data_IF_735993044102
#
_entry.id   IF_735993044102
#
_cell.length_a   1.000
_cell.length_b   1.000
_cell.length_c   1.000
_cell.angle_alpha   90.00
_cell.angle_beta   90.00
_cell.angle_gamma   90.00
#
_symmetry.space_group_name_H-M   'P 1'
#
loop_
_entity.id
_entity.type
_entity.pdbx_description
1 polymer ?
#
# COMPACT_ATOMS: atom_id res chain seq x y z
N UNK A 1 29.45 25.16 -8.83
CA UNK A 1 29.23 24.12 -7.88
C UNK A 1 27.91 24.80 -7.44
N UNK A 2 28.15 26.67 -7.34
CA UNK A 2 26.75 27.44 -7.06
C UNK A 2 25.50 27.32 -8.01
N UNK A 3 26.11 27.67 -8.85
CA UNK A 3 25.11 27.15 -10.15
C UNK A 3 24.43 25.72 -10.34
N UNK A 4 25.07 24.60 -10.13
CA UNK A 4 24.22 23.50 -9.95
C UNK A 4 23.37 23.29 -8.55
N UNK A 5 23.56 24.29 -7.69
CA UNK A 5 22.68 24.32 -6.62
C UNK A 5 21.53 25.26 -7.00
N UNK A 6 21.75 26.50 -7.53
CA UNK A 6 20.75 27.09 -8.02
C UNK A 6 19.24 26.14 -9.20
N UNK A 7 20.30 25.32 -9.79
CA UNK A 7 19.23 24.72 -10.59
C UNK A 7 18.61 23.92 -10.30
N UNK A 8 19.32 22.79 -8.97
CA UNK A 8 18.20 22.05 -8.22
C UNK A 8 16.63 22.70 -7.62
N UNK A 9 17.24 23.85 -6.92
CA UNK A 9 16.29 24.15 -6.34
C UNK A 9 14.81 24.80 -7.01
N UNK A 10 15.53 25.00 -8.32
CA UNK A 10 14.12 25.17 -9.35
C UNK A 10 13.70 24.27 -10.51
N UNK A 11 14.40 22.89 -10.00
CA UNK A 11 13.78 21.70 -10.44
C UNK A 11 12.62 21.26 -9.34
N UNK A 12 11.69 20.54 -10.60
CA UNK A 12 10.33 20.25 -9.77
C UNK A 12 10.48 19.12 -9.23
N UNK A 13 10.00 18.60 -7.69
CA UNK A 13 10.47 17.37 -7.23
C UNK A 13 9.50 16.14 -8.22
N UNK A 14 9.95 15.39 -8.40
CA UNK A 14 9.72 13.88 -8.89
C UNK A 14 8.69 13.01 -8.04
N UNK A 15 8.59 13.80 -6.90
CA UNK A 15 7.50 12.71 -6.40
C UNK A 15 6.13 13.53 -6.04
N UNK A 16 6.40 14.98 -6.18
CA UNK A 16 5.18 16.31 -6.52
C UNK A 16 4.61 16.25 -7.20
N UNK A 17 3.92 14.75 -8.09
CA UNK A 17 2.59 14.84 -9.04
C UNK A 17 1.57 15.35 -8.47
N UNK A 18 1.07 16.74 -9.05
CA UNK A 18 -0.46 17.02 -9.42
C UNK A 18 -1.90 16.54 -9.29
N UNK A 19 -1.74 15.00 -10.05
CA UNK A 19 -2.93 14.35 -10.13
C UNK A 19 -2.81 13.06 -9.33
N UNK A 20 -3.97 12.43 -8.87
CA UNK A 20 -3.92 11.13 -8.00
C UNK A 20 -3.05 9.85 -8.78
N UNK A 21 -2.26 10.02 -8.35
CA UNK A 21 -1.44 9.01 -9.16
C UNK A 21 -1.90 8.04 -8.89
N UNK A 22 -1.61 7.27 -10.71
CA UNK A 22 -2.51 5.41 -10.66
C UNK A 22 -2.36 5.12 -9.47
N UNK A 23 -1.54 5.18 -9.24
CA UNK A 23 -0.90 4.37 -7.29
C UNK A 23 -2.13 4.89 -6.78
N UNK A 24 -2.58 6.07 -5.95
CA UNK A 24 -3.06 6.80 -5.62
C UNK A 24 -4.71 5.91 -5.61
N UNK A 25 -5.14 6.16 -6.56
CA UNK A 25 -6.56 5.32 -7.10
C UNK A 25 -6.43 4.38 -6.89
N UNK A 26 -5.15 3.69 -7.08
CA UNK A 26 -5.22 1.90 -7.04
C UNK A 26 -5.19 2.06 -5.35
N UNK A 27 -4.54 2.14 -4.78
CA UNK A 27 -4.72 2.40 -3.19
C UNK A 27 -5.71 2.41 -2.85
N UNK A 28 -6.50 3.41 -3.00
CA UNK A 28 -7.72 3.76 -2.20
C UNK A 28 -9.04 2.95 -2.95
N UNK A 29 -8.98 2.01 -4.38
CA UNK A 29 -10.12 1.42 -4.39
C UNK A 29 -9.73 -0.09 -3.93
N UNK A 30 -8.27 -0.48 -3.69
CA UNK A 30 -8.10 -1.91 -2.90
C UNK A 30 -8.67 -1.64 -1.11
N UNK A 31 -8.22 -0.50 -0.78
CA UNK A 31 -8.67 -0.30 0.66
C UNK A 31 -10.38 -0.17 0.81
N UNK A 32 -10.80 0.32 -0.25
CA UNK A 32 -12.48 -0.33 -0.43
C UNK A 32 -12.92 -1.78 -0.72
N UNK A 33 -11.97 -2.17 -1.60
CA UNK A 33 -12.19 -3.38 -1.50
C UNK A 33 -12.07 -4.26 -0.39
N UNK A 34 -10.72 -4.20 -0.05
CA UNK A 34 -10.38 -4.57 1.90
C UNK A 34 -11.86 -4.77 2.49
N UNK A 35 -12.26 -3.41 2.65
CA UNK A 35 -13.24 -3.06 3.83
C UNK A 35 -14.32 -4.35 3.05
N UNK A 36 -15.31 -4.02 1.89
CA UNK A 36 -16.03 -4.74 1.69
C UNK A 36 -15.80 -6.23 1.89
N UNK A 37 -14.76 -6.66 1.65
CA UNK A 37 -14.76 -8.79 1.52
C UNK A 37 -14.52 -8.76 3.30
N UNK A 38 -13.94 -7.88 4.33
CA UNK A 38 -14.07 -7.98 5.50
C UNK A 38 -15.83 -7.57 5.40
N UNK A 39 -16.38 -6.67 5.08
CA UNK A 39 -17.77 -6.39 5.58
C UNK A 39 -18.75 -7.84 5.01
N UNK A 40 -18.79 -8.03 3.97
CA UNK A 40 -19.00 -9.17 3.33
C UNK A 40 -18.84 -10.92 4.49
N UNK A 41 -17.54 -11.21 4.64
CA UNK A 41 -17.01 -12.24 5.34
C UNK A 41 -18.10 -11.94 6.55
N UNK A 42 -17.93 -11.10 7.36
CA UNK A 42 -18.95 -10.75 8.51
C UNK A 42 -20.66 -11.02 8.64
N UNK A 43 -21.03 -10.29 7.36
CA UNK A 43 -22.34 -10.72 6.99
C UNK A 43 -22.86 -12.61 6.67
N UNK A 44 -21.94 -13.06 6.43
CA UNK A 44 -21.95 -14.06 6.03
C UNK A 44 -21.81 -14.62 7.52
N UNK A 45 -21.11 -14.89 8.35
CA UNK A 45 -20.57 -15.23 9.71
C UNK A 45 -21.62 -15.50 10.76
N UNK A 46 -22.43 -14.20 10.49
CA UNK A 46 -23.83 -13.25 11.50
C UNK A 46 -25.05 -13.90 10.83
N UNK A 47 -25.09 -14.44 9.95
CA UNK A 47 -26.23 -15.28 9.32
C UNK A 47 -26.79 -16.62 10.63
N UNK A 48 -27.45 -16.14 11.35
CA UNK A 48 -28.10 -17.30 12.22
C UNK A 48 -28.54 -18.52 11.47
N UNK A 49 -27.51 -19.55 12.04
CA UNK A 49 -27.94 -20.62 11.46
C UNK A 49 -29.38 -21.18 11.83
N UNK A 50 -30.44 -20.74 11.18
CA UNK A 50 -31.45 -21.23 11.53
C UNK A 50 -32.35 -22.56 11.43
N UNK A 51 -31.60 -23.44 12.69
CA UNK A 51 -31.79 -25.00 12.66
C UNK A 51 -33.11 -25.18 13.28
N UNK A 52 -34.56 -24.97 12.56
CA UNK A 52 -35.55 -25.50 12.60
C UNK A 52 -35.74 -26.17 14.19
N UNK A 53 -35.76 -25.63 15.50
CA UNK A 53 -36.34 -26.30 16.21
C UNK A 53 -37.89 -26.67 16.12
N UNK A 54 -38.00 -27.37 15.28
CA UNK A 54 -39.55 -27.85 15.29
C UNK A 54 -39.84 -29.56 14.63
N UNK A 55 -40.01 -30.79 15.44
CA UNK A 55 -40.40 -31.83 14.97
C UNK A 55 -39.40 -32.93 14.83
N UNK A 56 -38.78 -33.77 15.88
CA UNK A 56 -36.96 -34.36 15.61
C UNK A 56 -37.87 -36.00 14.94
N UNK A 57 -38.59 -36.04 14.29
CA UNK A 57 -39.02 -37.15 13.27
C UNK A 57 -39.05 -36.96 11.81
N UNK A 58 -39.49 -35.81 11.39
CA UNK A 58 -39.82 -35.21 9.89
C UNK A 58 -37.98 -34.81 9.19
N UNK A 59 -37.39 -34.15 9.97
CA UNK A 59 -35.93 -33.79 9.50
C UNK A 59 -35.05 -34.73 9.07
N UNK A 60 -35.31 -36.21 9.69
CA UNK A 60 -34.47 -37.54 9.13
C UNK A 60 -34.56 -38.18 7.35
N UNK A 61 -35.79 -37.74 7.39
CA UNK A 61 -36.45 -38.05 6.03
C UNK A 61 -35.71 -37.03 4.93
N UNK A 62 -35.72 -35.60 5.27
CA UNK A 62 -35.23 -35.08 4.38
C UNK A 62 -33.64 -34.29 4.12
N UNK A 63 -32.82 -35.30 5.66
CA UNK A 63 -31.30 -35.07 5.03
C UNK A 63 -30.46 -36.21 4.62
N UNK A 64 -31.70 -37.22 3.96
CA UNK A 64 -31.26 -37.92 2.93
C UNK A 64 -31.10 -38.01 1.62
N UNK A 65 -31.58 -36.16 1.21
CA UNK A 65 -31.14 -35.87 0.19
C UNK A 65 -30.26 -34.48 0.45
N UNK A 66 -29.01 -35.08 0.36
CA UNK A 66 -27.86 -34.35 0.08
C UNK A 66 -27.96 -33.54 -0.27
N UNK A 67 -27.40 -32.11 -0.14
CA UNK A 67 -27.07 -31.06 -0.92
C UNK A 67 -27.14 -29.82 -0.98
N UNK A 68 -26.79 -29.44 0.41
CA UNK A 68 -26.98 -27.86 0.05
C UNK A 68 -25.76 -27.03 1.41
N UNK A 69 -24.70 -28.21 2.24
CA UNK A 69 -23.73 -27.83 3.00
C UNK A 69 -22.83 -27.75 2.65
N UNK A 70 -22.65 -27.60 1.04
CA UNK A 70 -20.95 -27.55 0.76
C UNK A 70 -21.19 -26.55 -0.43
N UNK A 71 -21.90 -25.69 -0.21
CA UNK A 71 -21.88 -24.12 -0.95
C UNK A 71 -21.41 -22.94 -0.44
N UNK A 72 -22.30 -23.00 1.08
CA UNK A 72 -21.87 -21.59 1.90
C UNK A 72 -20.51 -21.73 2.28
N UNK A 73 -19.82 -22.85 3.02
CA UNK A 73 -18.47 -22.88 3.29
C UNK A 73 -17.44 -22.68 2.09
N UNK A 74 -17.74 -23.00 1.10
CA UNK A 74 -16.52 -22.67 -0.17
C UNK A 74 -16.67 -21.10 -0.54
N UNK A 75 -17.89 -20.73 -0.20
CA UNK A 75 -18.02 -18.86 -0.25
C UNK A 75 -17.68 -18.51 0.96
N UNK A 76 -17.35 -18.56 1.72
CA UNK A 76 -16.88 -18.39 3.18
C UNK A 76 -15.40 -18.37 3.06
N UNK A 77 -14.74 -19.73 2.25
CA UNK A 77 -12.98 -19.82 2.32
C UNK A 77 -12.53 -18.68 1.46
N UNK A 78 -13.53 -18.65 -0.13
CA UNK A 78 -12.97 -17.62 -1.27
C UNK A 78 -12.79 -16.50 -0.40
N UNK A 79 -13.98 -16.07 0.23
CA UNK A 79 -14.34 -14.45 0.69
C UNK A 79 -13.18 -14.17 2.10
N UNK A 80 -13.07 -15.28 2.50
CA UNK A 80 -11.44 -15.18 3.61
C UNK A 80 -10.11 -14.50 2.72
N UNK A 81 -9.48 -15.74 1.97
CA UNK A 81 -8.96 -15.72 1.29
C UNK A 81 -8.65 -14.47 0.37
N UNK A 82 -9.89 -13.81 0.25
CA UNK A 82 -10.04 -12.56 -0.78
C UNK A 82 -9.71 -11.40 -0.17
N UNK A 83 -10.03 -11.16 1.41
CA UNK A 83 -9.79 -10.96 2.12
C UNK A 83 -8.99 -10.52 2.79
N UNK A 84 -7.87 -11.84 3.18
CA UNK A 84 -6.78 -11.70 3.36
C UNK A 84 -5.69 -10.82 2.35
N UNK A 85 -5.79 -11.28 1.48
CA UNK A 85 -5.29 -10.67 -0.09
C UNK A 85 -5.09 -9.00 -0.09
N UNK A 86 -6.30 -8.63 -0.03
CA UNK A 86 -7.00 -7.54 -0.14
C UNK A 86 -6.03 -6.50 1.14
N UNK A 87 -6.51 -6.90 2.39
CA UNK A 87 -5.58 -6.17 3.30
C UNK A 87 -4.14 -6.22 3.50
N UNK A 88 -3.56 -7.52 2.74
CA UNK A 88 -2.19 -7.48 2.63
C UNK A 88 -1.87 -5.94 1.80
N UNK A 89 -2.33 -6.15 0.85
CA UNK A 89 -2.24 -5.27 -0.37
C UNK A 89 -2.43 -3.91 -0.19
N UNK A 90 -3.33 -3.62 0.66
CA UNK A 90 -3.93 -2.48 1.29
C UNK A 90 -2.55 -1.84 2.44
N UNK A 91 -2.16 -2.72 3.41
CA UNK A 91 -0.75 -2.80 3.96
C UNK A 91 0.22 -2.44 3.33
N UNK A 92 0.53 -2.83 2.37
CA UNK A 92 1.99 -2.41 1.36
C UNK A 92 1.86 -0.77 0.86
N UNK A 93 0.64 -0.70 0.36
CA UNK A 93 0.79 0.47 -0.01
C UNK A 93 0.09 1.36 0.76
N UNK A 94 0.15 1.12 1.68
CA UNK A 94 0.06 2.35 2.84
C UNK A 94 1.76 2.25 3.07
N UNK A 95 2.70 1.37 3.03
CA UNK A 95 4.22 1.36 3.67
C UNK A 95 4.71 1.79 2.08
N UNK A 96 3.99 1.77 0.81
CA UNK A 96 5.34 2.55 -0.25
C UNK A 96 4.38 4.34 -0.02
N UNK A 97 3.15 4.10 0.10
CA UNK A 97 3.22 5.62 0.38
C UNK A 97 3.72 6.47 1.35
N UNK A 98 4.23 5.76 2.22
CA UNK A 98 5.39 6.47 3.50
C UNK A 98 6.36 6.64 3.21
N UNK A 99 6.94 5.64 1.86
CA UNK A 99 8.65 5.22 1.55
C UNK A 99 8.45 6.75 0.87
N UNK A 100 7.57 6.97 -0.44
CA UNK A 100 7.31 8.05 -1.39
C UNK A 100 7.35 9.39 -0.64
N UNK A 101 6.65 9.51 0.49
CA UNK A 101 6.43 10.71 1.04
C UNK A 101 7.68 11.07 1.85
N UNK A 102 8.63 10.31 2.54
CA UNK A 102 9.78 10.17 3.04
C UNK A 102 10.80 10.96 1.93
N UNK A 103 10.58 10.65 0.71
CA UNK A 103 11.70 10.71 -0.18
C UNK A 103 11.46 11.91 -0.93
N UNK A 104 9.99 12.21 -0.89
CA UNK A 104 9.34 13.56 -1.56
C UNK A 104 9.93 14.62 -0.26
N UNK A 105 9.49 14.55 1.21
CA UNK A 105 10.07 15.39 2.59
C UNK A 105 11.81 15.86 2.05
N UNK A 106 12.57 14.40 1.80
CA UNK A 106 14.42 14.98 1.56
C UNK A 106 14.58 15.72 0.54
N UNK A 107 13.22 15.56 -0.92
CA UNK A 107 13.65 15.91 -2.08
C UNK A 107 13.49 17.74 -1.56
N UNK A 108 11.88 18.06 -0.99
CA UNK A 108 11.94 19.63 -0.39
C UNK A 108 12.49 20.10 0.63
N UNK A 109 13.09 19.51 1.54
CA UNK A 109 14.18 19.86 2.76
C UNK A 109 15.28 20.17 1.70
N UNK A 110 16.13 19.52 0.83
CA UNK A 110 17.58 20.24 0.31
C UNK A 110 16.88 21.29 -0.61
N UNK A 111 16.03 21.51 -1.26
CA UNK A 111 15.18 22.60 -2.05
C UNK A 111 15.60 23.95 -1.15
N UNK A 112 14.47 23.74 0.32
CA UNK A 112 14.18 24.74 1.05
C UNK A 112 15.62 25.24 1.41
N UNK A 113 16.19 24.29 1.94
CA UNK A 113 17.58 25.12 2.85
C UNK A 113 18.30 25.62 1.38
N UNK A 114 18.79 25.37 -0.18
CA UNK A 114 19.13 25.88 -0.95
C UNK A 114 18.58 27.25 -1.30
N UNK A 115 17.02 27.21 -1.31
CA UNK A 115 16.57 28.51 -1.21
C UNK A 115 16.97 29.48 -0.31
N UNK A 116 16.79 29.21 0.90
CA UNK A 116 17.59 30.14 2.34
C UNK A 116 18.53 30.75 1.88
N UNK A 117 19.28 30.16 1.50
CA UNK A 117 20.60 30.45 1.76
C UNK A 117 21.08 31.80 0.15
N UNK A 118 20.39 31.31 -1.21
CA UNK A 118 20.48 31.65 -1.85
C UNK A 118 19.56 33.45 -1.86
N UNK A 119 18.74 33.54 -1.15
CA UNK A 119 18.25 35.02 -0.78
C UNK A 119 19.53 35.92 0.22
N UNK A 120 19.86 35.40 0.76
CA UNK A 120 20.80 36.12 1.32
C UNK A 120 22.34 36.42 0.89
N UNK A 121 22.23 37.64 0.04
CA UNK A 121 22.85 38.51 -0.75
C UNK A 121 25.00 38.76 -0.13
N UNK A 122 25.32 38.18 1.01
CA UNK A 122 26.38 38.37 1.79
C UNK A 122 27.69 37.33 1.36
N UNK A 123 28.76 37.49 0.41
CA UNK A 123 29.40 36.68 -0.32
C UNK A 123 30.41 36.38 1.15
N UNK A 124 30.43 37.01 2.19
CA UNK A 124 32.15 36.64 2.82
C UNK A 124 31.84 35.49 3.90
N UNK A 125 30.74 35.51 4.50
CA UNK A 125 29.75 34.57 5.28
C UNK A 125 29.34 33.46 4.25
N UNK A 126 29.02 33.39 3.11
CA UNK A 126 28.04 32.82 2.30
C UNK A 126 29.43 32.10 1.62
N UNK A 127 30.75 31.43 1.73
CA UNK A 127 31.80 30.18 1.56
C UNK A 127 31.41 29.56 2.69
N UNK A 128 31.13 29.99 3.76
CA UNK A 128 32.05 28.89 5.13
C UNK A 128 29.70 28.28 4.93
N UNK A 129 28.75 28.85 4.88
CA UNK A 129 27.95 28.65 4.72
C UNK A 129 27.33 27.80 3.62
N UNK A 130 27.86 27.80 2.39
CA UNK A 130 27.67 26.77 1.40
C UNK A 130 28.43 25.59 1.37
N UNK A 131 29.41 26.01 2.12
CA UNK A 131 30.54 24.26 2.31
C UNK A 131 29.59 24.00 3.92
N UNK A 132 28.80 24.60 3.98
CA UNK A 132 27.82 23.20 5.34
C UNK A 132 26.70 22.91 4.46
N UNK A 133 26.09 23.53 3.67
CA UNK A 133 24.94 23.22 2.54
C UNK A 133 25.85 22.16 1.80
N UNK A 134 26.54 22.15 1.27
CA UNK A 134 26.79 21.01 0.46
C UNK A 134 27.39 19.86 1.45
N UNK A 135 27.84 20.06 2.43
CA UNK A 135 27.94 18.77 3.47
C UNK A 135 26.64 17.59 3.70
N UNK A 136 25.40 19.14 4.20
CA UNK A 136 24.56 18.23 4.86
C UNK A 136 23.67 17.79 3.32
N UNK A 137 23.89 18.54 1.60
CA UNK A 137 23.70 17.44 0.82
C UNK A 137 23.79 16.66 0.54
N UNK A 138 25.28 16.61 0.89
CA UNK A 138 25.92 15.31 0.57
C UNK A 138 25.81 13.96 1.81
N UNK A 139 25.50 14.30 2.86
CA UNK A 139 24.63 13.44 3.86
C UNK A 139 23.34 13.07 3.64
N UNK A 140 22.46 13.73 3.12
CA UNK A 140 21.69 13.65 2.58
C UNK A 140 21.46 12.93 1.67
N UNK A 141 22.48 12.83 0.24
CA UNK A 141 22.36 12.07 -0.68
C UNK A 141 22.63 10.50 -0.35
N UNK A 142 23.47 10.11 0.31
CA UNK A 142 23.83 8.80 0.93
C UNK A 142 22.31 8.55 1.44
N UNK A 143 21.37 8.79 2.17
CA UNK A 143 20.13 8.66 2.68
C UNK A 143 19.41 8.35 2.11
N UNK A 144 19.03 9.27 1.17
CA UNK A 144 18.11 9.60 0.08
C UNK A 144 18.11 8.15 -0.90
N UNK A 145 19.57 7.51 -1.28
CA UNK A 145 19.80 6.66 -2.09
C UNK A 145 19.28 5.66 -1.37
N UNK A 146 19.63 5.39 -0.02
CA UNK A 146 19.05 3.96 1.07
C UNK A 146 17.73 3.68 0.46
N UNK A 147 17.40 5.24 0.99
CA UNK A 147 15.43 5.37 1.09
C UNK A 147 15.25 4.69 -0.13
N UNK A 148 15.86 5.14 -1.57
CA UNK A 148 15.16 4.74 -2.90
C UNK A 148 15.28 3.43 -3.24
N UNK A 149 15.91 2.96 -2.87
CA UNK A 149 16.50 1.53 -2.85
C UNK A 149 16.07 0.41 -1.99
N UNK A 150 15.27 0.94 -0.83
CA UNK A 150 14.26 0.85 0.17
C UNK A 150 12.94 0.25 -0.67
N UNK A 151 12.52 1.68 -0.81
CA UNK A 151 11.17 1.68 -1.98
C UNK A 151 11.42 1.00 -3.30
N UNK A 152 12.09 1.11 -3.83
CA UNK A 152 12.14 -0.21 -5.03
C UNK A 152 11.94 -1.36 -4.97
N UNK A 153 13.44 -2.03 -3.84
CA UNK A 153 12.84 -3.33 -3.23
C UNK A 153 11.65 -3.72 -2.40
N UNK A 154 10.83 -2.76 -1.67
CA UNK A 154 9.50 -2.83 -1.06
C UNK A 154 8.08 -3.02 -2.52
N UNK A 155 8.56 -2.08 -3.68
CA UNK A 155 7.75 -2.43 -4.56
C UNK A 155 8.18 -3.83 -5.71
N UNK A 156 9.24 -4.19 -5.64
CA UNK A 156 9.02 -5.09 -6.12
C UNK A 156 8.46 -6.72 -5.29
N UNK A 157 9.00 -6.84 -3.96
CA UNK A 157 8.62 -7.43 -3.17
C UNK A 157 6.84 -7.53 -3.45
N UNK A 158 6.35 -6.34 -3.40
CA UNK A 158 4.85 -6.79 -3.19
C UNK A 158 4.35 -7.25 -4.39
N UNK A 159 5.00 -6.50 -5.82
CA UNK A 159 4.60 -7.73 -6.89
C UNK A 159 4.78 -8.67 -7.14
N UNK A 160 5.89 -9.13 -7.05
CA UNK A 160 6.50 -10.49 -6.72
C UNK A 160 6.03 -11.78 -6.02
N UNK A 161 5.87 -10.98 -4.49
CA UNK A 161 5.61 -12.10 -3.49
C UNK A 161 3.59 -11.66 -3.39
N UNK A 162 3.49 -10.62 -2.76
CA UNK A 162 2.33 -10.85 -2.29
C UNK A 162 1.35 -10.43 -3.30
N UNK A 163 0.99 -10.22 -4.82
CA UNK A 163 0.08 -9.78 -5.72
C UNK A 163 0.01 -11.49 -6.03
N UNK A 164 1.30 -11.88 -6.35
CA UNK A 164 0.89 -13.24 -6.60
C UNK A 164 0.13 -14.52 -5.88
N UNK A 165 0.80 -14.36 -4.37
CA UNK A 165 0.27 -14.97 -3.68
C UNK A 165 -1.52 -15.08 -3.45
N UNK A 166 -1.71 -13.49 -2.95
CA UNK A 166 -2.83 -13.50 -3.10
C UNK A 166 -3.72 -13.66 -4.31
N UNK A 167 -3.17 -13.65 -5.35
CA UNK A 167 -4.13 -14.72 -6.75
C UNK A 167 -4.39 -15.53 -6.46
N UNK A 168 -3.04 -16.30 -6.01
CA UNK A 168 -3.04 -17.78 -5.75
C UNK A 168 -3.88 -18.43 -4.89
N UNK A 169 -4.25 -17.74 -3.80
CA UNK A 169 -4.97 -18.26 -2.48
C UNK A 169 -6.37 -17.95 -3.05
N UNK A 170 -6.56 -16.75 -3.76
CA UNK A 170 -7.98 -17.04 -4.67
C UNK A 170 -8.23 -18.11 -5.14
N UNK A 171 -7.38 -18.16 -6.06
CA UNK A 171 -7.48 -19.34 -7.38
C UNK A 171 -8.10 -20.53 -6.81
N UNK A 172 -6.90 -21.15 -5.90
CA UNK A 172 -7.07 -22.45 -5.22
C UNK A 172 -8.27 -22.58 -4.51
N UNK A 173 -8.52 -21.96 -3.93
CA UNK A 173 -10.78 -21.55 -3.21
C UNK A 173 -11.24 -21.76 -4.25
N UNK A 174 -11.18 -21.02 -5.43
CA UNK A 174 -12.23 -20.90 -5.91
C UNK A 174 -12.09 -22.32 -7.46
N UNK A 175 -10.88 -22.99 -7.10
CA UNK A 175 -10.67 -24.18 -8.04
C UNK A 175 -11.47 -25.15 -7.23
N UNK A 176 -11.20 -25.26 -5.86
CA UNK A 176 -11.72 -26.49 -4.76
C UNK A 176 -13.13 -26.36 -4.60
N UNK A 177 -14.17 -25.36 -5.00
CA UNK A 177 -15.56 -25.09 -4.77
C UNK A 177 -16.09 -25.29 -5.98
N UNK A 178 -15.63 -25.24 -7.44
CA UNK A 178 -16.00 -25.48 -8.44
C UNK A 178 -16.54 -27.08 -8.91
#
# INVERSE_FOLDING_TARGET
MASNLVLFSKLDNPFSGPNPTKFQRTHEAYGLMARRLVSAHGKVMRRPRWMNSACGVIAMVENFVVGAVGEEEGSVAQLDAAARGAFALDRDFDTISRMVRRLHDEVEHGRDVIRLFMEDGDMEGGWMMLREVVRELQVSEGCFMDQLAELEEHVYLCFLNIINRARRMVLEEMVVHQ
#
